data_IF_054091726883
#
_entry.id   IF_054091726883
#
_cell.length_a   1.000
_cell.length_b   1.000
_cell.length_c   1.000
_cell.angle_alpha   90.00
_cell.angle_beta   90.00
_cell.angle_gamma   90.00
#
_symmetry.space_group_name_H-M   'P 1'
#
loop_
_entity.id
_entity.type
_entity.pdbx_description
1 polymer ?
#
# COMPACT_ATOMS: atom_id res chain seq x y z
N UNK A 1 9.07 -18.92 -13.59
CA UNK A 1 9.02 -18.20 -12.17
C UNK A 1 7.60 -18.00 -11.64
N UNK A 2 6.91 -17.67 -12.64
CA UNK A 2 5.39 -17.21 -12.32
C UNK A 2 4.50 -18.56 -11.70
N UNK A 3 4.70 -19.69 -12.33
CA UNK A 3 4.00 -20.69 -11.04
C UNK A 3 4.91 -20.89 -9.85
N UNK A 4 6.15 -20.81 -9.65
CA UNK A 4 6.71 -20.47 -8.39
C UNK A 4 5.90 -19.12 -7.58
N UNK A 5 5.97 -18.01 -7.81
CA UNK A 5 5.28 -17.06 -7.57
C UNK A 5 3.89 -17.41 -7.05
N UNK A 6 3.20 -18.33 -7.90
CA UNK A 6 1.89 -18.42 -7.57
C UNK A 6 1.91 -19.75 -6.52
N UNK A 7 2.58 -20.78 -6.37
CA UNK A 7 2.56 -21.53 -5.56
C UNK A 7 3.16 -21.15 -4.77
N UNK A 8 3.87 -19.85 -4.00
CA UNK A 8 3.56 -19.12 -2.92
C UNK A 8 2.98 -18.64 -2.11
N UNK A 9 1.93 -18.40 -3.37
CA UNK A 9 0.84 -17.66 -2.65
C UNK A 9 -0.07 -18.70 -2.23
N UNK A 10 0.00 -19.53 -3.16
CA UNK A 10 -1.09 -20.97 -2.72
C UNK A 10 -1.15 -21.10 -1.27
N UNK A 11 0.52 -21.78 -1.03
CA UNK A 11 0.88 -22.17 0.64
C UNK A 11 1.43 -21.23 1.41
N UNK A 12 0.78 -20.15 1.68
CA UNK A 12 1.35 -19.00 2.01
C UNK A 12 1.36 -19.02 3.80
N UNK A 13 0.22 -19.71 4.17
CA UNK A 13 -0.06 -20.50 5.18
C UNK A 13 0.91 -21.68 6.05
N UNK A 14 1.87 -22.04 4.73
CA UNK A 14 2.56 -23.21 5.29
C UNK A 14 4.11 -22.93 5.48
N UNK A 15 5.28 -23.85 6.17
CA UNK A 15 6.23 -23.95 5.58
C UNK A 15 6.71 -24.18 4.47
N UNK A 16 7.14 -23.20 3.76
CA UNK A 16 7.87 -23.30 1.94
C UNK A 16 8.82 -23.44 2.33
N UNK A 17 9.91 -24.73 1.96
CA UNK A 17 10.81 -24.99 1.46
C UNK A 17 11.54 -24.46 -0.01
N UNK A 18 12.83 -24.26 0.46
CA UNK A 18 14.20 -23.84 -0.92
C UNK A 18 13.82 -24.75 -1.44
N UNK A 19 13.99 -26.50 -0.99
CA UNK A 19 14.22 -27.54 -1.64
C UNK A 19 13.14 -27.87 -2.52
N UNK A 20 11.90 -27.53 -2.22
CA UNK A 20 10.48 -28.17 -2.39
C UNK A 20 10.54 -26.81 -4.52
N UNK A 21 10.63 -26.26 -3.96
CA UNK A 21 10.79 -24.72 -4.96
C UNK A 21 11.65 -24.90 -6.21
N UNK A 22 12.73 -25.44 -5.71
CA UNK A 22 14.08 -25.96 -6.21
C UNK A 22 13.62 -27.16 -7.45
N UNK A 23 13.21 -27.64 -7.06
CA UNK A 23 12.68 -28.96 -7.41
C UNK A 23 11.90 -28.44 -8.68
N UNK A 24 10.43 -28.23 -7.75
CA UNK A 24 9.41 -27.34 -8.87
C UNK A 24 10.14 -26.75 -10.20
N UNK A 25 11.43 -25.83 -10.08
CA UNK A 25 11.75 -25.43 -11.07
C UNK A 25 12.91 -26.31 -11.70
N UNK A 26 13.08 -27.43 -11.34
CA UNK A 26 14.29 -28.27 -12.01
C UNK A 26 15.87 -28.25 -12.00
N UNK A 27 15.72 -27.11 -10.74
CA UNK A 27 16.92 -26.99 -10.46
C UNK A 27 17.47 -27.27 -9.13
N UNK A 28 19.14 -27.00 -8.90
CA UNK A 28 19.49 -27.50 -7.59
C UNK A 28 18.84 -26.54 -6.63
N UNK A 29 19.02 -26.53 -5.41
CA UNK A 29 18.63 -25.14 -4.22
C UNK A 29 19.56 -24.30 -4.65
N UNK A 30 21.07 -24.68 -4.43
CA UNK A 30 21.81 -23.14 -4.76
C UNK A 30 21.45 -22.57 -5.92
N UNK A 31 21.75 -23.25 -7.04
CA UNK A 31 21.27 -22.60 -8.68
C UNK A 31 19.98 -21.60 -8.60
N UNK A 32 18.98 -22.51 -7.95
CA UNK A 32 17.75 -21.87 -8.25
C UNK A 32 17.67 -20.49 -7.00
N UNK A 33 18.19 -20.67 -5.50
CA UNK A 33 18.09 -19.35 -4.85
C UNK A 33 19.11 -18.10 -5.41
N UNK A 34 20.39 -18.37 -6.17
CA UNK A 34 21.20 -17.52 -7.01
C UNK A 34 20.18 -16.99 -8.55
N UNK A 35 19.89 -17.59 -9.19
CA UNK A 35 18.91 -17.15 -10.14
C UNK A 35 17.87 -16.39 -9.61
N UNK A 36 16.82 -16.77 -8.78
CA UNK A 36 15.53 -15.98 -8.07
C UNK A 36 15.93 -15.02 -7.52
N UNK A 37 17.47 -14.89 -6.94
CA UNK A 37 17.93 -13.37 -6.51
C UNK A 37 18.16 -12.56 -7.45
N UNK A 38 18.66 -13.33 -8.18
CA UNK A 38 19.37 -12.22 -9.68
C UNK A 38 18.00 -11.47 -10.70
N UNK A 39 16.84 -12.15 -10.49
CA UNK A 39 15.70 -12.04 -11.57
C UNK A 39 14.59 -11.24 -10.53
N UNK A 40 14.64 -11.27 -9.11
CA UNK A 40 13.68 -10.90 -8.24
C UNK A 40 14.34 -9.69 -7.02
N UNK A 41 16.11 -9.34 -7.49
CA UNK A 41 16.55 -8.28 -6.49
C UNK A 41 16.50 -8.89 -4.63
N UNK A 42 15.87 -9.97 -4.53
CA UNK A 42 16.34 -10.45 -3.53
C UNK A 42 16.59 -11.67 -3.39
N UNK A 43 16.65 -12.53 -2.06
CA UNK A 43 16.36 -13.92 -1.77
C UNK A 43 15.15 -14.39 -1.48
N UNK A 44 14.97 -15.71 -2.05
CA UNK A 44 13.44 -16.21 -2.01
C UNK A 44 12.78 -16.04 -0.63
N UNK A 45 13.60 -16.58 0.51
CA UNK A 45 13.38 -16.45 1.72
C UNK A 45 12.76 -15.08 2.06
N UNK A 46 13.48 -14.03 1.64
CA UNK A 46 13.36 -12.17 1.76
C UNK A 46 11.62 -12.52 1.69
N UNK A 47 11.33 -12.80 0.13
CA UNK A 47 10.25 -12.58 -0.78
C UNK A 47 9.12 -13.60 0.03
N UNK A 48 9.40 -14.61 0.47
CA UNK A 48 8.42 -15.48 0.78
C UNK A 48 8.01 -14.77 2.66
N UNK A 49 9.25 -14.52 2.93
CA UNK A 49 8.61 -13.51 4.29
C UNK A 49 7.57 -12.34 4.21
N UNK A 50 8.06 -11.82 3.36
CA UNK A 50 7.30 -10.57 2.87
C UNK A 50 6.30 -10.58 2.10
N UNK A 51 5.73 -11.73 1.24
CA UNK A 51 4.44 -11.61 1.41
C UNK A 51 3.74 -12.72 2.53
N UNK A 52 4.29 -13.28 3.17
CA UNK A 52 3.57 -13.42 4.10
C UNK A 52 2.80 -12.51 5.49
N UNK A 53 3.85 -11.32 5.39
CA UNK A 53 3.53 -10.46 6.10
C UNK A 53 2.73 -9.46 5.61
N UNK A 54 2.19 -9.67 4.19
CA UNK A 54 0.97 -9.12 2.94
C UNK A 54 -0.20 -9.30 3.68
N UNK A 55 0.05 -10.45 3.16
CA UNK A 55 -1.03 -11.39 4.11
C UNK A 55 -1.90 -11.32 5.43
N UNK A 56 -0.55 -11.68 6.32
CA UNK A 56 -0.89 -11.20 7.59
C UNK A 56 -1.36 -9.91 7.89
N UNK A 57 -0.75 -8.55 7.12
CA UNK A 57 -1.53 -7.56 7.21
C UNK A 57 -3.13 -7.63 6.85
N UNK A 58 -3.48 -7.81 6.11
CA UNK A 58 -4.89 -8.31 5.40
C UNK A 58 -5.61 -8.71 6.69
N UNK A 59 -5.32 -9.95 6.90
CA UNK A 59 -6.32 -10.59 7.86
C UNK A 59 -6.67 -10.01 9.42
N UNK A 60 -4.98 -8.96 9.36
CA UNK A 60 -5.09 -8.26 10.79
C UNK A 60 -5.86 -6.59 10.50
N UNK A 61 -6.31 -6.22 9.18
CA UNK A 61 -7.75 -5.24 9.05
C UNK A 61 -8.49 -6.11 8.89
N UNK A 62 -8.86 -7.10 8.61
CA UNK A 62 -10.48 -7.76 9.22
C UNK A 62 -10.70 -8.35 10.48
N UNK A 63 -9.56 -8.00 11.45
CA UNK A 63 -9.64 -7.65 12.85
C UNK A 63 -9.16 -8.76 13.69
N UNK A 64 -8.35 -9.83 13.00
CA UNK A 64 -8.43 -10.92 14.00
C UNK A 64 -6.99 -10.87 14.88
N UNK A 65 -6.95 -11.54 15.52
CA UNK A 65 -5.96 -10.98 16.59
C UNK A 65 -3.90 -11.39 16.47
N UNK A 66 -3.60 -10.76 16.97
CA UNK A 66 -1.96 -10.74 16.36
C UNK A 66 -1.28 -11.58 16.41
N UNK A 67 -1.55 -12.70 17.44
CA UNK A 67 -1.50 -13.82 18.00
C UNK A 67 -1.05 -15.07 16.89
N UNK A 68 -3.28 -14.55 16.98
CA UNK A 68 -3.43 -16.16 16.07
C UNK A 68 -3.09 -15.42 14.40
N UNK A 69 -2.86 -14.71 14.25
CA UNK A 69 -2.38 -14.05 12.42
C UNK A 69 -0.79 -14.36 12.44
N UNK A 70 -0.03 -14.55 13.50
CA UNK A 70 1.48 -14.92 13.56
C UNK A 70 1.03 -16.58 13.42
N UNK A 71 0.39 -17.08 14.13
CA UNK A 71 0.65 -18.60 14.05
C UNK A 71 0.39 -19.20 12.25
N UNK A 72 -1.10 -18.84 12.07
CA UNK A 72 -1.46 -18.80 11.08
C UNK A 72 -1.09 -18.65 9.56
N UNK A 73 0.38 -17.52 9.62
CA UNK A 73 1.25 -17.53 8.76
C UNK A 73 2.38 -18.10 9.24
N UNK A 74 2.45 -18.95 9.91
CA UNK A 74 3.52 -20.56 10.19
C UNK A 74 5.13 -18.98 10.83
N UNK A 75 4.91 -18.34 11.00
CA UNK A 75 5.89 -17.71 11.91
C UNK A 75 6.24 -18.65 12.99
N UNK A 76 7.24 -18.61 13.40
CA UNK A 76 8.30 -19.57 14.72
C UNK A 76 7.77 -19.15 15.64
N UNK A 77 7.85 -17.56 16.32
CA UNK A 77 7.68 -16.88 17.27
C UNK A 77 6.71 -16.10 16.95
N UNK A 78 5.71 -15.17 18.07
CA UNK A 78 5.06 -14.01 17.91
C UNK A 78 6.32 -12.54 17.91
N UNK A 79 7.27 -13.00 18.78
CA UNK A 79 8.29 -11.45 18.72
C UNK A 79 9.08 -12.04 17.25
N UNK A 80 9.45 -12.82 16.30
CA UNK A 80 10.04 -12.91 15.24
C UNK A 80 9.03 -12.73 14.19
N UNK A 81 7.74 -12.80 14.26
CA UNK A 81 6.69 -12.21 13.78
C UNK A 81 6.46 -10.31 13.84
N UNK A 82 6.38 -9.81 14.85
CA UNK A 82 6.50 -8.78 15.02
C UNK A 82 7.76 -7.77 15.05
N UNK A 83 8.71 -8.32 15.31
CA UNK A 83 10.22 -7.73 14.05
C UNK A 83 9.86 -7.55 13.14
N UNK A 84 9.91 -8.52 12.26
CA UNK A 84 9.67 -8.36 10.79
C UNK A 84 8.55 -7.76 10.25
N UNK A 85 7.16 -7.93 10.79
CA UNK A 85 6.44 -7.03 10.86
C UNK A 85 6.91 -5.26 10.76
N UNK A 86 7.15 -5.04 11.91
CA UNK A 86 7.70 -3.78 12.43
C UNK A 86 8.87 -3.24 11.38
N UNK A 87 9.93 -4.06 10.58
CA UNK A 87 11.04 -3.74 9.62
C UNK A 87 10.19 -3.50 8.27
N UNK A 88 9.24 -4.40 8.39
CA UNK A 88 8.36 -3.97 6.73
C UNK A 88 7.56 -2.79 6.57
N UNK A 89 6.57 -2.50 7.80
CA UNK A 89 5.61 -1.49 7.68
C UNK A 89 5.86 -0.47 8.70
N UNK A 90 6.92 -0.43 8.88
CA UNK A 90 7.61 0.92 10.23
C UNK A 90 6.74 1.17 11.43
N UNK A 91 5.74 0.04 11.69
CA UNK A 91 4.82 0.13 12.67
C UNK A 91 5.04 -1.39 13.40
N UNK A 92 4.76 -1.43 14.57
CA UNK A 92 4.24 -2.79 15.48
C UNK A 92 2.53 -3.03 14.51
N UNK A 93 2.13 -5.00 14.59
CA UNK A 93 1.09 -5.01 14.14
C UNK A 93 -0.09 -4.50 15.12
N UNK A 94 0.06 -4.47 15.87
CA UNK A 94 -1.00 -3.61 17.27
C UNK A 94 -1.62 -2.17 17.25
N UNK A 95 -0.19 -1.33 16.36
CA UNK A 95 -0.38 -0.47 15.74
C UNK A 95 -0.96 0.26 14.60
N UNK A 96 -0.52 -0.81 13.60
CA UNK A 96 -1.07 -0.90 12.26
C UNK A 96 -2.77 -1.31 12.49
N UNK A 97 -2.92 -2.55 13.05
CA UNK A 97 -4.30 -2.34 13.41
C UNK A 97 -5.54 -1.37 13.81
N UNK A 98 -5.01 -0.76 14.90
CA UNK A 98 -5.32 0.46 15.31
C UNK A 98 -5.80 1.54 14.65
N UNK A 99 -4.47 1.92 13.78
CA UNK A 99 -4.48 2.91 13.23
C UNK A 99 -5.68 2.80 11.81
N UNK A 100 -5.66 1.68 11.28
CA UNK A 100 -6.44 1.33 10.20
C UNK A 100 -7.88 1.26 10.49
N UNK A 101 -8.16 0.39 11.99
CA UNK A 101 -9.28 0.21 11.61
C UNK A 101 -9.84 1.35 13.38
N UNK A 102 -9.09 1.82 13.72
CA UNK A 102 -9.32 3.37 14.20
C UNK A 102 -9.86 4.44 13.25
N UNK A 103 -9.57 4.30 11.79
CA UNK A 103 -10.30 5.41 11.41
C UNK A 103 -11.88 4.66 10.68
N UNK A 104 -12.57 5.11 12.08
CA UNK A 104 -14.11 4.84 11.70
C UNK A 104 -14.57 6.07 10.70
N UNK A 105 -14.84 5.88 9.62
CA UNK A 105 -15.92 7.48 9.56
C UNK A 105 -16.11 8.31 10.87
N UNK A 106 -15.51 9.76 10.12
CA UNK A 106 -16.06 10.33 11.22
C UNK A 106 -17.91 10.63 10.31
N UNK A 107 -19.01 10.52 11.60
CA UNK A 107 -19.96 10.29 10.97
C UNK A 107 -20.94 9.23 11.12
N UNK A 108 -20.09 8.26 11.50
CA UNK A 108 -20.35 6.95 12.23
C UNK A 108 -20.44 6.66 13.58
N UNK A 109 -20.52 7.74 14.41
CA UNK A 109 -21.28 7.67 15.77
C UNK A 109 -22.34 6.27 15.71
N UNK A 110 -22.34 5.21 15.98
CA UNK A 110 -23.73 4.44 16.62
C UNK A 110 -24.13 5.30 17.55
N UNK A 111 -25.10 5.16 17.96
CA UNK A 111 -25.71 5.88 18.98
C UNK A 111 -25.38 4.65 19.95
N UNK A 112 -25.82 5.02 20.78
CA UNK A 112 -25.70 3.88 22.09
C UNK A 112 -27.43 3.76 22.37
N UNK A 113 -27.47 2.73 21.80
CA UNK A 113 -29.11 2.80 21.97
C UNK A 113 -28.87 1.23 22.44
N UNK A 114 -29.11 1.60 23.94
CA UNK A 114 -29.18 -0.46 24.58
C UNK A 114 -30.51 -0.57 24.35
N UNK A 115 -29.90 -1.96 23.66
CA UNK A 115 -30.92 -3.10 23.27
C UNK A 115 -30.83 -3.57 21.72
N UNK A 116 -30.03 -3.09 21.15
CA UNK A 116 -30.23 -3.80 19.85
C UNK A 116 -29.24 -4.75 19.25
N UNK A 117 -29.07 -6.05 18.95
CA UNK A 117 -28.19 -6.75 18.93
C UNK A 117 -27.55 -6.88 17.49
N UNK A 118 -26.07 -6.39 18.34
CA UNK A 118 -25.11 -5.52 17.18
C UNK A 118 -25.14 -6.67 15.83
N UNK A 119 -25.55 -6.60 14.44
CA UNK A 119 -25.49 -7.24 13.61
C UNK A 119 -23.71 -7.01 13.46
N UNK A 120 -23.35 -8.49 13.46
CA UNK A 120 -21.95 -8.38 12.76
C UNK A 120 -22.14 -8.39 11.41
N UNK A 121 -20.95 -7.27 10.87
CA UNK A 121 -20.67 -6.96 9.66
C UNK A 121 -20.61 -8.49 9.29
N UNK A 122 -20.57 -8.58 7.82
CA UNK A 122 -20.01 -9.53 7.10
C UNK A 122 -18.58 -9.25 6.91
N UNK A 123 -17.95 -10.39 6.91
CA UNK A 123 -16.62 -10.69 6.50
C UNK A 123 -16.43 -9.48 5.39
N UNK A 124 -16.89 -9.77 4.09
CA UNK A 124 -17.29 -9.11 3.02
C UNK A 124 -17.02 -7.42 2.87
N UNK A 125 -18.23 -7.17 4.06
CA UNK A 125 -18.06 -5.58 4.19
C UNK A 125 -16.80 -4.92 4.84
N UNK A 126 -16.44 -5.63 5.78
CA UNK A 126 -15.63 -5.26 6.43
C UNK A 126 -14.09 -5.32 5.57
N UNK A 127 -14.24 -6.18 4.59
CA UNK A 127 -12.89 -6.21 3.69
C UNK A 127 -13.30 -5.02 2.22
N UNK A 128 -14.20 -4.93 2.41
CA UNK A 128 -14.75 -3.36 1.26
C UNK A 128 -14.34 -2.57 1.79
N UNK A 129 -14.53 -1.86 2.91
CA UNK A 129 -14.25 -1.06 3.99
C UNK A 129 -12.79 -0.36 3.70
N UNK A 130 -12.19 -1.72 4.33
CA UNK A 130 -10.46 -1.63 4.51
C UNK A 130 -9.89 -1.48 2.90
N UNK A 131 -10.34 -2.05 1.79
CA UNK A 131 -9.63 -1.50 0.99
C UNK A 131 -10.06 -0.30 0.25
N UNK A 132 -11.51 0.43 0.69
CA UNK A 132 -11.34 1.79 0.33
C UNK A 132 -10.39 2.92 1.49
N UNK A 133 -9.94 1.97 2.66
CA UNK A 133 -9.11 3.10 2.95
C UNK A 133 -8.14 2.94 2.16
N UNK A 134 -7.45 1.92 1.69
CA UNK A 134 -6.10 2.54 0.74
C UNK A 134 -6.65 3.58 -0.41
N UNK A 135 -7.68 4.29 -1.08
CA UNK A 135 -7.97 5.46 -1.69
C UNK A 135 -7.59 6.61 -0.79
N UNK A 136 -8.59 6.41 0.78
CA UNK A 136 -8.34 7.49 1.87
C UNK A 136 -7.41 7.92 1.70
N UNK A 137 -6.01 7.04 2.07
CA UNK A 137 -4.80 7.39 2.82
C UNK A 137 -4.14 7.74 1.61
N UNK A 138 -3.99 7.85 0.36
CA UNK A 138 -4.01 8.47 -0.92
C UNK A 138 -4.50 10.03 -0.73
N UNK A 139 -5.58 10.05 -0.65
CA UNK A 139 -6.42 11.52 -0.52
C UNK A 139 -5.96 12.04 0.31
N UNK A 140 -5.52 11.76 1.76
CA UNK A 140 -5.60 12.55 2.55
C UNK A 140 -3.76 13.62 2.43
N UNK A 141 -2.68 12.83 1.78
CA UNK A 141 -2.03 13.45 1.52
C UNK A 141 -2.22 14.86 -0.26
N UNK A 142 -3.17 14.70 -0.66
CA UNK A 142 -3.43 15.99 -1.97
C UNK A 142 -4.56 16.87 -0.73
N UNK A 143 -5.44 16.11 0.40
CA UNK A 143 -5.72 17.32 1.14
C UNK A 143 -4.78 18.35 1.87
N UNK A 144 -4.15 17.33 2.14
CA UNK A 144 -2.67 18.52 2.83
C UNK A 144 -2.38 19.26 2.27
N UNK A 145 -2.02 18.80 1.22
CA UNK A 145 -1.32 19.80 -0.06
C UNK A 145 -2.48 21.14 -0.21
N UNK A 146 -3.78 20.84 -0.69
CA UNK A 146 -4.56 21.45 -0.48
C UNK A 146 -4.83 22.52 1.04
N UNK A 147 -4.44 22.10 2.01
CA UNK A 147 -5.08 22.53 3.45
C UNK A 147 -3.81 23.46 2.84
N UNK A 148 -2.83 23.36 2.99
CA UNK A 148 -1.35 24.32 2.52
C UNK A 148 -1.40 25.09 1.90
N UNK A 149 -2.48 25.50 0.92
CA UNK A 149 -2.89 26.13 -0.13
C UNK A 149 -2.07 25.87 -1.58
N UNK A 150 -1.94 24.71 -1.59
CA UNK A 150 -0.40 24.24 -2.70
C UNK A 150 -1.50 23.53 -3.54
N UNK A 151 -3.00 22.85 -3.49
CA UNK A 151 -3.13 22.11 -4.41
C UNK A 151 -4.66 22.56 -4.34
N UNK A 152 -5.39 22.74 -5.84
CA UNK A 152 -6.42 23.28 -5.90
C UNK A 152 -7.40 22.46 -7.02
N UNK A 153 -7.06 21.37 -7.32
CA UNK A 153 -7.55 20.19 -7.75
C UNK A 153 -7.10 18.94 -7.92
N UNK A 154 -7.84 17.63 -7.59
CA UNK A 154 -7.72 16.38 -7.36
C UNK A 154 -8.78 16.16 -8.47
N UNK A 155 -8.42 14.88 -8.89
CA UNK A 155 -9.14 13.81 -9.73
C UNK A 155 -8.69 12.80 -9.66
N UNK A 156 -9.85 11.73 -9.37
CA UNK A 156 -10.15 10.40 -8.71
C UNK A 156 -11.14 9.59 -10.58
N UNK A 157 -9.85 8.86 -10.72
CA UNK A 157 -10.45 7.97 -12.24
C UNK A 157 -10.45 6.30 -11.41
N UNK A 158 -11.38 5.99 -11.67
CA UNK A 158 -12.01 4.61 -11.18
C UNK A 158 -12.03 3.10 -12.03
N UNK A 159 -11.15 2.64 -12.19
CA UNK A 159 -11.71 2.17 -14.15
C UNK A 159 -11.87 0.45 -13.57
N UNK A 160 -12.78 -0.27 -14.72
CA UNK A 160 -13.46 -1.65 -14.38
C UNK A 160 -12.69 -2.52 -14.17
N UNK A 161 -11.18 -2.45 -14.38
CA UNK A 161 -10.56 -3.57 -13.62
C UNK A 161 -9.78 -3.36 -12.69
N UNK A 162 -10.55 -2.93 -11.62
CA UNK A 162 -10.25 -2.45 -10.39
C UNK A 162 -8.81 -1.67 -9.84
N UNK A 163 -8.39 -0.75 -10.85
CA UNK A 163 -7.57 0.28 -10.48
C UNK A 163 -8.18 1.35 -9.91
N UNK A 164 -7.60 2.09 -9.73
CA UNK A 164 -7.80 3.63 -9.46
C UNK A 164 -6.35 4.82 -9.92
N UNK A 165 -6.67 5.61 -9.93
CA UNK A 165 -5.87 6.36 -10.55
C UNK A 165 -6.19 7.84 -9.54
N UNK A 166 -5.31 8.35 -9.00
CA UNK A 166 -5.64 9.89 -7.72
C UNK A 166 -4.55 10.85 -8.34
N UNK A 167 -4.75 11.71 -8.92
CA UNK A 167 -4.12 12.81 -9.64
C UNK A 167 -4.26 14.27 -8.01
N UNK A 168 -3.18 15.14 -8.17
CA UNK A 168 -3.27 16.19 -7.88
C UNK A 168 -2.19 17.50 -8.41
N UNK A 169 -2.44 18.46 -8.25
CA UNK A 169 -1.85 19.86 -9.14
C UNK A 169 -1.07 20.29 -7.56
N UNK A 170 -0.63 19.64 -6.68
CA UNK A 170 0.08 20.14 -5.86
C UNK A 170 1.90 20.35 -6.02
N UNK A 171 2.24 20.74 -5.05
CA UNK A 171 3.70 20.94 -5.26
C UNK A 171 4.49 19.62 -5.89
N UNK A 172 3.72 17.99 -5.41
CA UNK A 172 4.56 16.79 -5.57
C UNK A 172 5.47 16.74 -4.73
N UNK A 173 5.65 15.25 -3.97
CA UNK A 173 6.90 14.84 -2.94
C UNK A 173 7.91 15.96 -3.52
N UNK A 174 8.67 15.95 -2.36
CA UNK A 174 10.54 16.99 -2.29
C UNK A 174 11.12 15.56 -2.82
N UNK A 175 11.16 15.84 -4.07
CA UNK A 175 12.43 15.24 -4.85
C UNK A 175 13.48 16.39 -4.97
N UNK A 176 14.60 15.57 -5.63
CA UNK A 176 15.53 16.53 -6.19
C UNK A 176 16.24 16.11 -7.11
N UNK A 177 16.87 16.68 -8.04
CA UNK A 177 17.54 16.63 -9.45
C UNK A 177 18.77 15.26 -9.04
N UNK A 178 19.29 14.42 -7.62
CA UNK A 178 20.02 13.66 -8.13
C UNK A 178 18.95 12.72 -7.84
N UNK A 179 19.01 11.63 -8.80
CA UNK A 179 18.37 10.36 -9.04
C UNK A 179 18.23 9.16 -7.71
N UNK A 180 19.54 9.54 -7.10
CA UNK A 180 20.19 8.23 -6.15
C UNK A 180 19.54 8.78 -4.81
N UNK A 181 19.05 10.25 -4.65
CA UNK A 181 18.52 11.07 -3.48
C UNK A 181 17.30 10.35 -4.09
N UNK A 182 16.96 10.45 -4.81
CA UNK A 182 14.87 10.20 -5.24
C UNK A 182 15.01 9.19 -4.86
N UNK A 183 15.70 7.81 -5.53
CA UNK A 183 15.31 6.70 -5.05
C UNK A 183 15.48 6.13 -3.55
N UNK A 184 16.32 6.92 -2.77
CA UNK A 184 16.08 6.67 -1.69
C UNK A 184 14.93 7.13 -0.89
N UNK A 185 14.52 8.05 -1.41
CA UNK A 185 12.97 9.07 -0.86
C UNK A 185 11.93 7.93 -0.86
N UNK A 186 11.96 8.08 -2.38
CA UNK A 186 11.17 6.71 -2.15
C UNK A 186 11.13 5.28 -1.96
N UNK A 187 11.94 4.87 -1.48
CA UNK A 187 12.17 3.45 -0.99
C UNK A 187 12.10 3.55 0.66
N UNK A 188 12.39 4.80 0.78
CA UNK A 188 11.62 5.16 2.08
C UNK A 188 10.28 5.18 2.41
N UNK A 189 9.82 5.59 1.74
CA UNK A 189 8.22 6.46 1.63
C UNK A 189 7.39 4.86 1.68
N UNK A 190 7.78 4.15 0.47
CA UNK A 190 6.96 3.23 -0.45
C UNK A 190 7.27 1.42 0.32
N UNK A 191 8.60 1.56 1.08
CA UNK A 191 9.36 0.16 0.87
C UNK A 191 9.72 0.21 2.81
N UNK A 192 9.30 0.96 3.18
CA UNK A 192 10.02 0.54 5.33
C UNK A 192 11.12 1.21 5.47
N UNK A 193 11.72 1.81 4.71
CA UNK A 193 13.12 2.32 5.54
C UNK A 193 13.32 3.30 6.39
N UNK A 194 14.07 2.87 7.71
CA UNK A 194 13.69 4.09 8.38
C UNK A 194 13.96 5.14 7.45
N UNK A 195 13.44 6.89 7.59
CA UNK A 195 14.01 8.16 7.22
C UNK A 195 14.15 8.62 8.72
N UNK A 196 15.39 9.51 8.66
CA UNK A 196 15.71 10.58 9.18
C UNK A 196 14.81 11.44 9.94
N UNK A 197 14.58 12.14 11.47
CA UNK A 197 13.80 13.19 11.50
C UNK A 197 13.75 14.21 11.22
N UNK A 198 14.69 14.77 10.49
CA UNK A 198 15.17 15.95 9.76
C UNK A 198 14.23 15.67 8.40
N UNK A 199 14.26 14.60 7.68
CA UNK A 199 13.78 14.46 6.19
C UNK A 199 12.01 13.95 6.71
N UNK A 200 11.67 13.71 7.64
CA UNK A 200 10.40 13.55 8.25
C UNK A 200 9.59 14.46 8.45
N UNK A 201 10.36 15.81 8.99
CA UNK A 201 9.75 16.82 9.32
C UNK A 201 9.44 17.34 7.63
N UNK A 202 10.01 17.62 6.86
CA UNK A 202 9.87 17.98 5.99
C UNK A 202 8.99 17.02 4.89
N UNK A 203 8.41 16.05 4.86
CA UNK A 203 7.83 14.92 4.17
C UNK A 203 6.35 14.75 4.46
N UNK A 204 5.98 15.55 5.68
CA UNK A 204 4.21 15.18 6.37
C UNK A 204 3.80 13.90 7.13
N UNK A 205 2.62 14.09 6.56
CA UNK A 205 2.05 12.56 6.65
C UNK A 205 2.39 11.56 5.58
N UNK A 206 3.19 11.92 4.91
CA UNK A 206 3.18 11.21 3.68
C UNK A 206 4.90 9.26 4.50
N UNK A 207 5.27 10.66 5.12
CA UNK A 207 6.08 9.33 6.06
C UNK A 207 5.56 8.79 7.13
N UNK A 208 4.55 8.85 7.19
CA UNK A 208 3.66 7.86 8.82
C UNK A 208 3.61 6.51 8.45
N UNK A 209 4.38 5.85 7.42
CA UNK A 209 4.20 4.50 7.25
C UNK A 209 2.58 4.09 6.33
N UNK A 210 1.95 5.30 5.61
CA UNK A 210 0.48 4.93 5.77
C UNK A 210 1.01 4.11 3.93
N UNK A 211 1.67 5.31 3.43
CA UNK A 211 2.02 4.60 1.94
C UNK A 211 2.44 2.99 1.41
N UNK A 212 3.73 3.00 2.70
CA UNK A 212 4.48 1.59 2.53
C UNK A 212 3.14 0.39 2.89
N UNK A 213 2.10 0.36 3.83
CA UNK A 213 1.43 -0.05 4.03
C UNK A 213 0.56 -0.73 2.34
N UNK A 214 0.17 0.81 2.12
CA UNK A 214 -0.78 0.87 0.80
C UNK A 214 0.17 -0.05 -0.57
N UNK A 215 1.30 0.34 -0.23
CA UNK A 215 2.12 -0.42 -1.61
C UNK A 215 1.83 -1.61 -1.62
N UNK A 216 2.13 -2.58 -0.25
CA UNK A 216 1.91 -3.93 0.25
C UNK A 216 1.06 -4.14 -0.18
N UNK A 217 -0.52 -3.62 -0.02
CA UNK A 217 -1.47 -4.10 -0.42
C UNK A 217 -1.89 -4.48 -1.30
N UNK A 218 -0.93 -3.71 -2.39
CA UNK A 218 -1.47 -3.53 -3.95
C UNK A 218 -0.71 -4.19 -4.47
N UNK A 219 -1.54 -4.92 -5.93
CA UNK A 219 -1.27 -5.84 -6.50
C UNK A 219 0.09 -4.92 -7.66
N UNK A 220 -0.45 -3.63 -7.83
CA UNK A 220 0.32 -2.94 -8.83
C UNK A 220 -0.04 -1.16 -8.04
N UNK A 221 1.13 -0.86 -7.98
CA UNK A 221 1.54 0.40 -7.79
C UNK A 221 2.28 1.54 -8.65
N UNK A 222 2.17 2.57 -9.02
CA UNK A 222 2.87 3.84 -9.84
C UNK A 222 2.85 4.79 -9.22
N UNK A 223 3.90 5.54 -8.61
CA UNK A 223 3.85 7.04 -8.54
C UNK A 223 4.99 7.87 -9.60
N UNK A 224 3.95 8.75 -10.19
CA UNK A 224 4.91 9.96 -10.41
C UNK A 224 4.94 11.43 -10.23
N UNK A 225 5.78 11.59 -9.80
CA UNK A 225 5.62 13.22 -9.61
C UNK A 225 6.63 13.64 -10.23
N UNK A 226 5.51 15.23 -10.69
CA UNK A 226 5.54 15.98 -10.93
C UNK A 226 6.22 17.63 -10.15
N UNK A 227 7.95 17.76 -10.66
CA UNK A 227 7.79 19.19 -9.81
C UNK A 227 9.28 19.39 -10.43
N UNK A 228 9.95 20.40 -10.43
CA UNK A 228 10.50 21.38 -11.53
C UNK A 228 11.10 21.15 -12.37
N UNK A 229 10.27 21.25 -13.22
CA UNK A 229 10.37 21.19 -14.55
C UNK A 229 10.85 19.30 -15.06
N UNK A 230 10.22 18.60 -13.95
CA UNK A 230 10.83 17.41 -14.32
C UNK A 230 9.65 15.88 -13.99
N UNK A 231 9.03 15.09 -14.48
CA UNK A 231 9.29 13.93 -14.29
C UNK A 231 9.33 12.83 -12.98
N UNK A 232 9.09 12.43 -12.38
CA UNK A 232 10.27 11.37 -10.98
C UNK A 232 9.21 10.23 -11.59
N UNK A 233 9.46 8.69 -12.11
CA UNK A 233 8.39 7.61 -12.12
C UNK A 233 8.75 6.43 -11.79
N UNK A 234 8.61 5.79 -10.46
CA UNK A 234 8.68 4.39 -10.23
C UNK A 234 7.32 3.74 -10.20
N UNK A 235 7.61 2.10 -10.33
CA UNK A 235 6.91 1.15 -10.00
C UNK A 235 7.17 -0.05 -9.23
N UNK A 236 5.80 -0.38 -8.88
CA UNK A 236 6.05 -1.10 -7.93
C UNK A 236 4.81 -2.60 -7.99
N UNK A 237 5.09 -3.82 -7.49
CA UNK A 237 4.54 -5.13 -7.59
C UNK A 237 4.54 -5.64 -6.26
N UNK A 238 3.71 -5.44 -5.96
CA UNK A 238 3.08 -5.90 -4.18
C UNK A 238 4.11 -5.76 -3.45
N UNK A 239 4.75 -4.42 -3.72
CA UNK A 239 5.48 -3.59 -2.43
C UNK A 239 6.73 -3.68 -3.20
N UNK A 240 7.13 -4.25 -3.93
CA UNK A 240 8.59 -4.70 -4.55
C UNK A 240 8.98 -3.44 -6.43
N UNK A 241 9.84 -2.62 -5.75
CA UNK A 241 10.29 -1.53 -6.88
C UNK A 241 10.62 -2.22 -8.03
N UNK A 242 10.03 -1.83 -9.53
CA UNK A 242 11.01 -3.12 -10.44
C UNK A 242 11.80 -2.20 -11.98
N UNK A 243 12.10 -0.84 -11.14
CA UNK A 243 13.63 -0.36 -11.88
C UNK A 243 13.61 0.82 -10.85
N UNK A 244 15.03 1.06 -11.05
CA UNK A 244 15.18 2.34 -9.80
C UNK A 244 14.22 3.76 -11.04
N UNK A 245 14.58 4.40 -9.99
CA UNK A 245 13.44 6.15 -10.21
C UNK A 245 14.18 6.30 -11.47
N UNK A 246 12.87 6.41 -12.55
CA UNK A 246 12.75 7.06 -13.96
C UNK A 246 12.81 8.63 -13.57
N UNK A 247 13.32 9.54 -14.56
CA UNK A 247 13.28 10.68 -14.90
C UNK A 247 13.37 11.38 -16.04
N UNK A 248 12.16 12.13 -16.50
CA UNK A 248 12.45 12.54 -17.67
C UNK A 248 11.93 14.38 -17.50
N UNK A 249 12.30 15.34 -18.66
CA UNK A 249 11.99 16.59 -18.52
C UNK A 249 10.74 16.72 -18.88
N UNK A 250 9.92 17.47 -17.97
CA UNK A 250 8.47 17.50 -18.56
C UNK A 250 8.28 19.27 -18.18
N UNK A 251 7.34 19.92 -19.14
CA UNK A 251 7.25 21.42 -19.32
C UNK A 251 5.88 21.42 -18.67
N UNK A 252 5.78 22.65 -17.27
CA UNK A 252 4.45 23.04 -16.97
C UNK A 252 3.70 22.27 -15.84
N UNK A 253 4.15 21.10 -15.65
CA UNK A 253 3.31 20.19 -14.91
C UNK A 253 4.00 20.37 -13.19
N UNK A 254 2.90 20.34 -12.35
CA UNK A 254 3.51 20.14 -10.82
C UNK A 254 2.71 19.27 -10.11
N UNK A 255 2.69 18.45 -9.01
CA UNK A 255 1.97 17.94 -8.62
C UNK A 255 2.44 16.01 -7.96
N UNK A 256 1.07 15.32 -8.02
CA UNK A 256 1.77 14.09 -7.91
C UNK A 256 0.13 12.96 -8.63
N UNK A 257 0.38 11.99 -8.95
CA UNK A 257 0.03 11.15 -9.65
C UNK A 257 0.05 9.46 -8.78
N UNK A 258 -0.32 9.06 -8.45
CA UNK A 258 -0.68 7.43 -7.97
C UNK A 258 -1.78 6.56 -8.45
N UNK A 259 -1.59 5.71 -9.44
CA UNK A 259 -2.13 4.59 -9.78
C UNK A 259 -2.22 3.41 -9.01
N UNK A 260 -2.68 2.91 -8.64
CA UNK A 260 -3.12 1.49 -8.11
C UNK A 260 -3.67 0.51 -7.95
N UNK A 261 -3.48 -0.83 -8.10
CA UNK A 261 -4.60 -1.80 -8.17
C UNK A 261 -4.66 -2.68 -6.92
N UNK A 262 -5.26 -2.85 -6.16
CA UNK A 262 -5.34 -3.97 -4.64
C UNK A 262 -5.22 -4.81 -5.02
N UNK A 263 -4.65 -5.74 -4.49
CA UNK A 263 -3.80 -6.90 -4.58
C UNK A 263 -5.26 -8.75 -4.46
N UNK A 264 -5.66 -8.63 -5.31
CA UNK A 264 -7.26 -9.35 -5.07
C UNK A 264 -7.01 -10.76 -4.53
N UNK A 265 -5.49 -11.29 -4.14
CA UNK A 265 -5.13 -12.70 -3.32
C UNK A 265 -5.48 -12.13 -1.81
N UNK A 266 -5.77 -10.76 -1.83
CA UNK A 266 -6.03 -9.94 -0.43
C UNK A 266 -7.53 -9.94 -0.09
N UNK A 267 -8.00 -8.97 -0.85
CA UNK A 267 -9.34 -8.49 -1.10
C UNK A 267 -9.91 -9.09 -1.57
N UNK A 268 -10.02 -10.06 -2.77
CA UNK A 268 -10.97 -10.45 -3.49
C UNK A 268 -11.02 -9.71 -4.56
N UNK A 269 -12.52 -10.22 -5.09
CA UNK A 269 -13.15 -9.74 -6.46
C UNK A 269 -13.79 -8.23 -5.74
N UNK A 270 -13.83 -7.44 -5.06
CA UNK A 270 -13.93 -6.08 -4.30
C UNK A 270 -13.73 -5.12 -5.56
N UNK A 271 -14.93 -4.27 -5.67
CA UNK A 271 -14.00 -2.89 -6.58
C UNK A 271 -14.71 -2.10 -5.63
N UNK A 272 -14.17 -0.75 -6.18
CA UNK A 272 -14.26 0.66 -5.42
C UNK A 272 -15.62 1.19 -5.67
N UNK A 273 -16.25 1.58 -4.22
CA UNK A 273 -17.65 2.21 -4.93
C UNK A 273 -17.10 3.44 -5.13
N UNK A 274 -17.94 4.33 -6.10
CA UNK A 274 -17.94 5.52 -6.44
C UNK A 274 -18.81 6.70 -5.42
N UNK A 275 -19.88 5.85 -5.01
CA UNK A 275 -20.73 6.59 -3.87
C UNK A 275 -19.89 6.90 -2.43
N UNK A 276 -19.01 5.55 -1.90
CA UNK A 276 -18.33 5.81 -0.76
C UNK A 276 -17.14 6.87 -1.05
N UNK A 277 -16.36 7.31 -1.99
CA UNK A 277 -15.34 8.06 -2.48
C UNK A 277 -16.07 9.17 -1.84
N UNK A 278 -16.84 9.57 -2.93
CA UNK A 278 -17.97 10.50 -2.71
C UNK A 278 -17.86 10.95 -1.32
N UNK A 279 -19.14 10.40 -0.52
CA UNK A 279 -19.10 10.76 0.73
C UNK A 279 -18.08 10.80 1.64
N UNK A 280 -16.90 9.99 1.37
CA UNK A 280 -15.85 10.52 2.20
C UNK A 280 -15.19 11.83 1.84
N UNK A 281 -15.12 12.19 0.98
CA UNK A 281 -14.70 13.49 -0.20
C UNK A 281 -15.71 14.75 0.83
N UNK A 282 -16.50 14.29 0.59
CA UNK A 282 -18.02 15.67 1.01
C UNK A 282 -17.30 15.72 2.38
N UNK A 283 -16.81 14.43 3.27
CA UNK A 283 -16.65 14.61 5.28
C UNK A 283 -15.46 15.39 5.26
N UNK A 284 -14.56 15.05 4.57
CA UNK A 284 -13.13 15.29 4.45
C UNK A 284 -12.61 16.52 3.20
N UNK A 285 -13.35 16.94 2.94
CA UNK A 285 -12.92 17.83 1.90
C UNK A 285 -13.32 19.50 2.70
N UNK A 286 -12.24 19.83 3.74
CA UNK A 286 -12.72 21.05 4.47
C UNK A 286 -11.88 22.33 3.14
N UNK A 287 -11.26 21.97 2.36
CA UNK A 287 -9.79 23.12 1.95
C UNK A 287 -10.70 23.90 0.78
N UNK A 288 -12.01 23.12 0.36
CA UNK A 288 -12.65 23.74 -0.95
C UNK A 288 -11.72 23.81 -2.23
N UNK A 289 -10.96 22.61 -2.07
CA UNK A 289 -9.65 22.09 -3.46
C UNK A 289 -11.52 21.32 -4.53
N UNK A 290 -11.36 21.19 -5.56
CA UNK A 290 -12.18 20.80 -6.53
C UNK A 290 -11.44 19.45 -6.66
N UNK A 291 -12.86 18.36 -6.32
CA UNK A 291 -12.30 17.00 -6.10
C UNK A 291 -13.86 16.21 -7.72
N UNK A 292 -12.62 16.03 -8.77
CA UNK A 292 -13.43 15.17 -9.71
C UNK A 292 -13.11 14.05 -9.47
N UNK A 293 -14.03 13.07 -9.73
CA UNK A 293 -14.65 11.62 -9.38
C UNK A 293 -15.38 10.98 -10.71
N UNK A 294 -14.71 10.09 -11.60
CA UNK A 294 -14.55 9.72 -12.78
C UNK A 294 -14.63 8.75 -12.54
N UNK A 295 -15.69 7.29 -13.25
CA UNK A 295 -15.56 6.16 -13.82
C UNK A 295 -15.24 6.05 -15.42
N UNK A 296 -14.03 4.97 -15.55
CA UNK A 296 -13.84 4.94 -16.84
C UNK A 296 -13.85 3.46 -17.53
N UNK A 297 -14.86 3.03 -18.32
CA UNK A 297 -14.75 2.22 -18.97
C UNK A 297 -13.43 1.92 -19.93
N UNK A 298 -13.09 1.05 -20.92
CA UNK A 298 -11.83 0.62 -21.92
C UNK A 298 -12.80 0.67 -22.88
#
# INVERSE_FOLDING_TARGET
>A
LKEILAYIDEHIYEKISLLELAEMAGYSPFYFSKLFSEIMGMPITGYIRIRKLQYALGSLLEGRKVLDVSLMYAFDSHEGFTRSFTQLFGSTPSKVKKYLISYKVPGYCVPNIEGRRMRMRTDKENLMDNMHQIVYEVLKTSFEEAHAGFCTEINITLYEDGRVKITDNGRGIPLSQNVKTNQQVLDKILSGHPISSIEYAQMGDFAQGGMQVINSLCENLRINVYRDSNCYSQDYVRGIAQHDVNSCKMEHSSGTEIMLKPDSRIFGDIRFSTDMIKKWVEENNVTGAIVCIKEQSY
#
